data_IF_598323900919
#
_entry.id   IF_598323900919
#
_cell.length_a   1.000
_cell.length_b   1.000
_cell.length_c   1.000
_cell.angle_alpha   90.00
_cell.angle_beta   90.00
_cell.angle_gamma   90.00
#
_symmetry.space_group_name_H-M   'P 1'
#
loop_
_entity.id
_entity.type
_entity.pdbx_description
1 polymer ?
#
# COMPACT_ATOMS: atom_id res chain seq x y z
N UNK A 1 21.18 28.14 -17.39
CA UNK A 1 19.67 27.44 -17.48
C UNK A 1 19.30 26.45 -16.82
N UNK A 2 19.43 26.67 -15.02
CA UNK A 2 18.63 25.59 -14.16
C UNK A 2 18.14 25.14 -14.25
N UNK A 3 17.04 24.27 -14.69
CA UNK A 3 15.78 23.98 -15.14
C UNK A 3 15.12 22.97 -13.47
N UNK A 4 14.10 24.28 -13.00
CA UNK A 4 12.70 24.32 -12.60
C UNK A 4 12.62 22.81 -13.13
N UNK A 5 12.41 22.22 -11.60
CA UNK A 5 11.14 21.23 -11.35
C UNK A 5 11.46 19.90 -11.75
N UNK A 6 11.86 19.20 -10.76
CA UNK A 6 11.35 17.85 -11.01
C UNK A 6 11.62 17.39 -9.38
N UNK A 7 10.42 18.02 -8.46
CA UNK A 7 10.28 18.01 -7.84
C UNK A 7 8.64 17.29 -7.63
N UNK A 8 8.21 16.26 -8.81
CA UNK A 8 7.11 15.83 -9.38
C UNK A 8 7.14 14.32 -9.21
N UNK A 9 8.34 13.79 -9.26
CA UNK A 9 9.00 12.29 -9.11
C UNK A 9 9.62 11.63 -8.00
N UNK A 10 9.25 11.87 -7.14
CA UNK A 10 9.65 11.22 -5.78
C UNK A 10 9.42 9.92 -6.29
N UNK A 11 10.47 8.81 -6.92
CA UNK A 11 10.08 7.09 -7.03
C UNK A 11 9.18 6.44 -6.19
N UNK A 12 9.54 6.79 -4.80
CA UNK A 12 8.87 5.93 -3.50
C UNK A 12 7.48 6.88 -3.37
N UNK A 13 7.27 7.70 -4.01
CA UNK A 13 5.65 7.87 -3.47
C UNK A 13 4.68 7.40 -4.93
N UNK A 14 5.60 7.12 -6.12
CA UNK A 14 4.74 6.53 -6.95
C UNK A 14 4.17 5.24 -7.09
N UNK A 15 5.92 4.62 -6.28
CA UNK A 15 5.37 3.26 -6.16
C UNK A 15 4.90 2.79 -4.58
N UNK A 16 4.58 3.76 -4.00
CA UNK A 16 3.60 3.61 -3.01
C UNK A 16 2.05 3.85 -3.16
N UNK A 17 1.78 4.77 -4.48
CA UNK A 17 0.33 4.79 -4.52
C UNK A 17 0.53 3.49 -5.44
N UNK A 18 1.40 3.17 -5.87
CA UNK A 18 0.88 1.69 -7.06
C UNK A 18 1.00 0.59 -6.13
N UNK A 19 1.60 0.55 -4.99
CA UNK A 19 1.57 -0.46 -4.28
C UNK A 19 0.08 -0.36 -3.30
N UNK A 20 -0.40 0.65 -2.60
CA UNK A 20 -1.87 1.05 -2.13
C UNK A 20 -2.68 0.58 -3.50
N UNK A 21 -3.11 1.06 -4.85
CA UNK A 21 -4.15 0.84 -5.12
C UNK A 21 -3.84 -1.11 -5.60
N UNK A 22 -2.70 -1.42 -6.02
CA UNK A 22 -2.72 -2.88 -5.97
C UNK A 22 -3.06 -3.85 -4.39
N UNK A 23 -2.69 -3.09 -3.80
CA UNK A 23 -2.60 -4.20 -2.37
C UNK A 23 -4.46 -4.09 -2.32
N UNK A 24 -5.05 -2.96 -2.50
CA UNK A 24 -6.85 -2.50 -2.23
C UNK A 24 -7.26 -3.75 -3.44
N UNK A 25 -6.76 -3.49 -4.40
CA UNK A 25 -7.58 -4.83 -5.47
C UNK A 25 -7.44 -6.13 -4.98
N UNK A 26 -6.33 -6.57 -4.32
CA UNK A 26 -5.99 -8.15 -3.61
C UNK A 26 -6.74 -8.24 -2.56
N UNK A 27 -6.71 -6.86 -2.00
CA UNK A 27 -7.72 -7.12 -0.83
C UNK A 27 -9.17 -7.74 -1.20
N UNK A 28 -10.04 -6.93 -2.03
CA UNK A 28 -11.22 -6.79 -2.59
C UNK A 28 -11.44 -8.20 -2.96
N UNK A 29 -10.74 -8.94 -3.78
CA UNK A 29 -10.10 -10.60 -4.08
C UNK A 29 -10.25 -11.03 -3.24
N UNK A 30 -9.31 -11.65 -2.33
CA UNK A 30 -9.53 -12.15 -1.07
C UNK A 30 -10.69 -11.99 -0.79
N UNK A 31 -11.07 -11.10 -0.45
CA UNK A 31 -12.44 -10.93 0.73
C UNK A 31 -13.51 -11.87 -0.12
N UNK A 32 -14.07 -11.25 -1.17
CA UNK A 32 -14.75 -12.41 -2.40
C UNK A 32 -14.52 -13.89 -2.26
N UNK A 33 -13.41 -14.39 -2.28
CA UNK A 33 -12.87 -15.55 -2.35
C UNK A 33 -12.76 -15.97 -0.96
N UNK A 34 -12.95 -15.22 0.32
CA UNK A 34 -12.72 -15.70 1.69
C UNK A 34 -14.57 -15.99 1.69
N UNK A 35 -15.58 -15.08 1.55
CA UNK A 35 -16.85 -15.37 1.54
C UNK A 35 -17.27 -16.27 0.98
N UNK A 36 -16.46 -16.88 -0.45
CA UNK A 36 -17.04 -17.72 -1.47
C UNK A 36 -16.77 -18.93 -0.60
N UNK A 37 -15.80 -19.41 -0.03
CA UNK A 37 -15.24 -20.81 0.50
C UNK A 37 -16.10 -20.83 1.81
N UNK A 38 -15.93 -19.93 2.49
CA UNK A 38 -16.83 -19.74 4.22
C UNK A 38 -18.25 -20.57 3.62
N UNK A 39 -18.92 -20.43 2.20
CA UNK A 39 -20.24 -20.96 1.65
C UNK A 39 -20.06 -22.49 1.74
N UNK A 40 -18.61 -22.88 0.78
CA UNK A 40 -18.46 -24.51 0.58
C UNK A 40 -17.87 -25.29 1.44
N UNK A 41 -17.16 -24.60 2.34
CA UNK A 41 -17.14 -25.31 3.74
C UNK A 41 -15.69 -26.23 3.85
N UNK A 42 -15.08 -25.59 2.75
CA UNK A 42 -13.54 -25.96 2.44
C UNK A 42 -12.56 -25.02 3.60
N UNK A 43 -12.34 -25.45 4.55
CA UNK A 43 -11.59 -24.56 6.14
C UNK A 43 -10.30 -24.83 5.52
N UNK A 44 -9.60 -25.54 4.84
CA UNK A 44 -7.73 -25.43 3.73
C UNK A 44 -7.46 -23.85 3.47
N UNK A 45 -8.73 -24.18 2.38
CA UNK A 45 -8.98 -22.72 1.89
C UNK A 45 -8.99 -21.61 1.92
N UNK A 46 -9.93 -21.57 2.91
CA UNK A 46 -10.04 -20.22 3.45
C UNK A 46 -9.23 -19.86 4.81
N UNK A 47 -8.40 -20.55 5.28
CA UNK A 47 -7.02 -20.23 5.88
C UNK A 47 -6.08 -19.62 5.42
N UNK A 48 -5.94 -20.13 4.02
CA UNK A 48 -5.16 -19.74 2.78
C UNK A 48 -5.44 -18.53 2.34
N UNK A 49 -6.70 -18.15 2.50
CA UNK A 49 -7.41 -16.62 1.78
C UNK A 49 -7.05 -15.61 2.86
N UNK A 50 -7.52 -16.36 4.07
CA UNK A 50 -7.36 -15.30 4.89
C UNK A 50 -5.23 -14.39 5.28
N UNK A 51 -4.83 -15.73 5.42
CA UNK A 51 -3.39 -14.97 5.33
C UNK A 51 -2.68 -14.82 4.01
N UNK A 52 -3.61 -14.88 2.46
CA UNK A 52 -2.99 -13.75 1.48
C UNK A 52 -3.64 -12.43 1.80
N UNK A 53 -4.86 -12.46 3.04
CA UNK A 53 -5.53 -10.90 2.95
C UNK A 53 -4.73 -10.39 4.13
N UNK A 54 -4.15 -10.91 4.87
CA UNK A 54 -3.39 -10.86 6.06
C UNK A 54 -1.50 -9.77 5.43
N UNK A 55 -1.32 -10.73 4.87
CA UNK A 55 -0.08 -10.33 3.78
C UNK A 55 -0.56 -9.09 2.97
N UNK A 56 -1.14 -8.88 2.22
CA UNK A 56 -2.07 -7.98 1.40
C UNK A 56 -2.06 -6.77 2.51
N UNK A 57 -2.53 -6.53 3.79
CA UNK A 57 -2.39 -5.82 4.69
C UNK A 57 -1.67 -5.26 4.58
N UNK A 58 -0.51 -6.07 5.36
CA UNK A 58 1.02 -5.58 5.53
C UNK A 58 1.46 -5.11 4.56
N UNK A 59 1.43 -5.06 3.43
CA UNK A 59 2.01 -4.51 2.08
C UNK A 59 1.29 -2.72 1.73
N UNK A 60 -0.25 -2.90 2.10
CA UNK A 60 -0.39 -1.67 2.19
C UNK A 60 -0.14 -0.64 3.47
N UNK A 61 0.18 -1.55 4.76
CA UNK A 61 0.30 -0.43 5.63
C UNK A 61 2.09 0.23 5.08
N UNK A 62 2.46 -0.93 4.81
CA UNK A 62 4.57 -0.17 4.72
C UNK A 62 4.11 0.59 3.70
N UNK A 63 3.33 0.29 2.36
CA UNK A 63 3.22 1.71 1.21
C UNK A 63 2.88 3.25 2.07
N UNK A 64 1.85 2.73 3.06
CA UNK A 64 1.54 3.82 4.28
C UNK A 64 2.65 4.58 4.50
N UNK A 65 3.21 3.55 5.00
CA UNK A 65 4.31 4.26 6.10
C UNK A 65 5.64 5.01 5.00
N UNK A 66 5.75 4.12 3.93
CA UNK A 66 6.06 5.22 3.32
C UNK A 66 6.18 6.47 2.57
N UNK A 67 4.39 6.77 2.70
CA UNK A 67 4.20 8.23 2.49
C UNK A 67 4.32 8.97 3.37
N UNK A 68 4.36 8.19 4.68
CA UNK A 68 4.23 9.14 5.97
C UNK A 68 5.78 9.73 6.00
N UNK A 69 6.49 8.55 6.07
CA UNK A 69 7.89 9.11 5.86
C UNK A 69 8.52 10.33 5.38
N UNK A 70 8.42 10.03 3.95
CA UNK A 70 8.37 10.83 2.71
C UNK A 70 7.79 12.36 3.27
N UNK A 71 6.80 12.28 3.89
CA UNK A 71 5.99 13.91 4.03
C UNK A 71 6.79 14.33 5.27
N UNK A 72 7.24 13.12 6.57
CA UNK A 72 7.98 13.93 7.36
C UNK A 72 9.09 14.84 7.51
N UNK A 73 9.74 13.79 6.24
CA UNK A 73 10.99 14.28 5.69
C UNK A 73 11.25 16.03 4.97
N UNK A 74 9.71 15.58 4.33
CA UNK A 74 9.78 16.87 3.19
C UNK A 74 9.23 18.15 4.40
N UNK A 75 8.27 17.88 5.01
CA UNK A 75 7.87 18.87 6.47
C UNK A 75 9.30 19.51 7.70
N UNK A 76 9.94 18.30 7.50
CA UNK A 76 11.74 18.66 8.64
C UNK A 76 12.33 19.41 7.96
N UNK A 77 12.43 19.65 6.55
CA UNK A 77 13.18 20.40 5.67
C UNK A 77 12.56 21.94 5.23
N UNK A 78 11.12 21.74 4.87
CA UNK A 78 10.63 23.15 5.39
C UNK A 78 10.41 24.31 6.60
N UNK A 79 10.67 23.17 7.27
CA UNK A 79 11.00 23.79 9.25
C UNK A 79 12.03 23.81 9.10
N UNK A 80 12.91 23.66 8.77
CA UNK A 80 14.68 23.94 8.64
C UNK A 80 14.80 25.25 7.68
N UNK A 81 14.04 25.88 6.90
CA UNK A 81 14.31 26.52 6.04
C UNK A 81 13.55 27.85 6.34
N UNK A 82 12.34 27.77 7.17
CA UNK A 82 11.56 28.78 8.08
C UNK A 82 12.32 29.71 8.95
#
# INVERSE_FOLDING_TARGET
MIGEFSMSNIPAIQSAMTGIQSGISKINRNAADIASQSVAGDAADLTRSLIDMRQNQLQVEASIKVVKTSNEVLGSLLDVKA
#
